data_IF_942671205117
#
_entry.id   IF_942671205117
#
_cell.length_a   1.000
_cell.length_b   1.000
_cell.length_c   1.000
_cell.angle_alpha   90.00
_cell.angle_beta   90.00
_cell.angle_gamma   90.00
#
_symmetry.space_group_name_H-M   'P 1'
#
loop_
_entity.id
_entity.type
_entity.pdbx_description
1 polymer ?
#
# COMPACT_ATOMS: atom_id res chain seq x y z
N UNK A 1 -12.26 -10.84 -14.36
CA UNK A 1 -12.90 -12.22 -14.20
C UNK A 1 -12.36 -13.30 -13.18
N UNK A 2 -13.10 -13.74 -12.86
CA UNK A 2 -12.89 -15.08 -11.48
C UNK A 2 -11.97 -15.88 -11.80
N UNK A 3 -11.40 -16.30 -13.39
CA UNK A 3 -10.64 -17.06 -14.66
C UNK A 3 -8.88 -16.32 -13.61
N UNK A 4 -8.59 -15.12 -13.73
CA UNK A 4 -7.57 -14.71 -13.24
C UNK A 4 -7.08 -14.58 -11.98
N UNK A 5 -8.11 -14.53 -11.08
CA UNK A 5 -8.10 -14.96 -9.71
C UNK A 5 -7.59 -16.51 -9.27
N UNK A 6 -8.41 -17.46 -9.95
CA UNK A 6 -8.30 -18.75 -9.89
C UNK A 6 -6.63 -19.02 -10.53
N UNK A 7 -6.30 -18.44 -11.49
CA UNK A 7 -5.22 -18.93 -12.22
C UNK A 7 -3.47 -17.97 -11.49
N UNK A 8 -3.93 -17.05 -10.61
CA UNK A 8 -3.17 -16.92 -9.33
C UNK A 8 -3.39 -17.19 -8.30
N UNK A 9 -3.94 -17.88 -7.86
CA UNK A 9 -4.26 -18.97 -6.74
C UNK A 9 -5.04 -17.89 -5.46
N UNK A 10 -5.06 -17.08 -5.74
CA UNK A 10 -5.63 -15.69 -4.93
C UNK A 10 -6.77 -15.79 -4.70
N UNK A 11 -8.02 -16.22 -5.41
CA UNK A 11 -9.14 -16.73 -5.45
C UNK A 11 -9.82 -17.32 -4.21
N UNK A 12 -9.01 -18.00 -3.12
CA UNK A 12 -10.12 -18.14 -2.19
C UNK A 12 -9.11 -17.97 -0.70
N UNK A 13 -8.10 -17.39 -1.10
CA UNK A 13 -7.03 -16.85 -0.19
C UNK A 13 -7.24 -15.02 0.35
N UNK A 14 -7.58 -14.76 -0.60
CA UNK A 14 -7.87 -13.38 -0.69
C UNK A 14 -8.86 -12.82 0.41
N UNK A 15 -9.98 -14.04 0.67
CA UNK A 15 -10.49 -13.96 2.06
C UNK A 15 -12.02 -13.51 1.71
N UNK A 16 -12.82 -13.34 2.62
CA UNK A 16 -14.22 -12.60 2.94
C UNK A 16 -14.65 -11.06 2.36
N UNK A 17 -13.22 -10.03 2.48
CA UNK A 17 -13.38 -9.14 1.55
C UNK A 17 -13.67 -8.82 0.15
N UNK A 18 -13.51 -9.98 -0.61
CA UNK A 18 -13.87 -9.90 -1.76
C UNK A 18 -14.99 -10.00 -2.23
N UNK A 19 -15.86 -9.33 -3.22
CA UNK A 19 -17.28 -9.41 -3.32
C UNK A 19 -17.53 -10.53 -4.67
N UNK A 20 -17.99 -11.88 -4.09
CA UNK A 20 -18.14 -12.59 -4.67
C UNK A 20 -19.65 -12.93 -5.47
N UNK A 21 -20.36 -13.09 -6.14
CA UNK A 21 -21.71 -12.72 -6.97
C UNK A 21 -21.76 -14.03 -7.85
N UNK A 22 -23.15 -14.15 -8.20
CA UNK A 22 -23.30 -15.28 -9.46
C UNK A 22 -24.65 -14.86 -10.05
N UNK A 23 -24.34 -14.66 -11.37
CA UNK A 23 -24.82 -14.00 -12.05
C UNK A 23 -26.47 -14.97 -12.71
N UNK A 24 -27.33 -14.31 -13.41
CA UNK A 24 -28.46 -14.76 -13.81
C UNK A 24 -28.27 -16.18 -14.73
N UNK A 25 -27.00 -16.72 -15.06
CA UNK A 25 -26.69 -17.95 -15.77
C UNK A 25 -26.23 -18.77 -15.16
N UNK A 26 -26.04 -18.67 -13.57
CA UNK A 26 -25.05 -19.38 -13.03
C UNK A 26 -23.58 -18.92 -12.77
N UNK A 27 -23.09 -18.64 -13.32
CA UNK A 27 -21.32 -18.44 -13.54
C UNK A 27 -20.84 -17.45 -12.30
N UNK A 28 -20.09 -17.70 -11.73
CA UNK A 28 -19.47 -17.53 -10.66
C UNK A 28 -18.37 -16.34 -11.34
N UNK A 29 -18.75 -14.93 -10.37
CA UNK A 29 -17.92 -13.47 -10.86
C UNK A 29 -17.52 -13.18 -9.71
N UNK A 30 -16.48 -11.78 -9.38
CA UNK A 30 -16.54 -11.62 -8.75
C UNK A 30 -16.20 -9.40 -8.89
N UNK A 31 -16.30 -9.06 -7.90
CA UNK A 31 -15.93 -7.80 -8.37
C UNK A 31 -14.37 -7.37 -7.59
N UNK A 32 -13.46 -6.84 -8.40
CA UNK A 32 -11.77 -6.94 -8.09
C UNK A 32 -11.49 -6.04 -7.41
N UNK A 33 -11.09 -6.37 -5.20
CA UNK A 33 -11.36 -5.71 -4.79
C UNK A 33 -9.20 -4.62 -4.92
N UNK A 34 -8.94 -5.12 -5.97
CA UNK A 34 -7.16 -4.89 -6.19
C UNK A 34 -7.14 -5.85 -7.48
N UNK A 35 -6.07 -5.07 -8.70
CA UNK A 35 -5.90 -5.01 -9.77
C UNK A 35 -4.66 -5.88 -10.30
N UNK A 36 -3.72 -6.78 -9.29
CA UNK A 36 -2.50 -7.29 -9.75
C UNK A 36 -2.82 -8.11 -10.34
N UNK A 37 -3.98 -9.10 -10.68
CA UNK A 37 -4.01 -10.40 -11.78
C UNK A 37 -4.12 -9.41 -12.75
N UNK A 38 -5.49 -8.78 -13.51
CA UNK A 38 -5.62 -7.78 -13.82
C UNK A 38 -4.07 -7.07 -14.91
N UNK A 39 -4.00 -6.80 -14.04
CA UNK A 39 -2.14 -5.82 -14.69
C UNK A 39 -1.38 -6.68 -15.06
N UNK A 40 -1.51 -7.80 -14.15
CA UNK A 40 0.01 -8.90 -14.64
C UNK A 40 -0.60 -9.74 -16.01
N UNK A 41 -1.76 -10.00 -16.14
CA UNK A 41 -2.61 -10.27 -17.27
C UNK A 41 -1.97 -9.33 -18.54
N UNK A 42 -2.48 -7.82 -18.83
CA UNK A 42 -2.28 -6.62 -19.73
C UNK A 42 -0.74 -6.92 -19.96
N UNK A 43 0.12 -6.48 -18.81
CA UNK A 43 1.45 -6.15 -18.90
C UNK A 43 2.25 -8.28 -19.29
N UNK A 44 1.35 -9.14 -19.52
CA UNK A 44 2.54 -10.06 -19.79
C UNK A 44 1.76 -10.51 -21.30
N UNK A 45 0.65 -9.90 -21.27
CA UNK A 45 -0.05 -9.99 -23.17
C UNK A 45 0.84 -8.73 -24.26
N UNK A 46 1.62 -7.50 -23.45
CA UNK A 46 2.05 -6.59 -24.25
C UNK A 46 3.58 -6.94 -24.15
N UNK A 47 4.01 -7.40 -23.21
CA UNK A 47 5.38 -7.33 -23.14
C UNK A 47 6.43 -8.53 -23.84
N UNK A 48 6.94 -8.34 -24.66
CA UNK A 48 8.20 -9.14 -25.74
C UNK A 48 9.21 -9.69 -26.02
N UNK A 49 9.60 -8.64 -24.49
CA UNK A 49 11.51 -8.59 -24.36
C UNK A 49 11.65 -8.25 -22.96
N UNK A 50 12.69 -8.48 -22.29
CA UNK A 50 13.27 -8.10 -21.36
C UNK A 50 13.97 -6.40 -21.31
N UNK A 51 14.07 -6.27 -22.80
CA UNK A 51 14.37 -5.16 -23.00
C UNK A 51 13.35 -3.83 -22.63
N UNK A 52 12.42 -4.29 -23.20
CA UNK A 52 10.60 -3.56 -22.52
C UNK A 52 10.67 -2.97 -20.72
N UNK A 53 11.59 -3.74 -20.08
CA UNK A 53 11.38 -3.05 -18.49
C UNK A 53 12.52 -2.50 -18.65
N UNK A 54 12.75 -1.38 -17.43
CA UNK A 54 11.23 -1.26 -16.37
C UNK A 54 10.50 -0.68 -16.70
N UNK A 55 8.85 -1.16 -15.90
CA UNK A 55 7.65 -0.76 -16.78
C UNK A 55 6.93 -0.23 -15.60
N UNK A 56 5.87 0.62 -15.24
CA UNK A 56 5.59 0.83 -14.26
C UNK A 56 4.07 1.34 -15.15
N UNK A 57 3.17 0.68 -14.17
CA UNK A 57 1.74 1.07 -14.65
C UNK A 57 1.06 2.05 -13.10
N UNK A 58 0.02 2.21 -14.21
CA UNK A 58 -0.88 2.77 -12.90
C UNK A 58 -2.42 2.80 -13.39
N UNK A 59 -3.23 2.53 -12.76
CA UNK A 59 -4.19 2.48 -12.67
C UNK A 59 -4.94 3.38 -11.89
N UNK A 60 -6.41 4.15 -12.33
CA UNK A 60 -7.36 4.62 -11.41
C UNK A 60 -8.85 4.15 -11.76
N UNK A 61 -9.26 3.73 -10.60
CA UNK A 61 -10.57 2.63 -10.94
C UNK A 61 -11.17 2.53 -9.51
N UNK A 62 -12.43 2.44 -9.84
CA UNK A 62 -13.54 1.93 -8.54
C UNK A 62 -12.75 0.44 -8.27
N UNK A 63 -12.96 0.04 -6.44
CA UNK A 63 -12.88 -1.00 -6.02
C UNK A 63 -13.89 -1.34 -5.09
N UNK A 64 -14.52 -2.17 -4.98
CA UNK A 64 -15.07 -2.88 -4.16
C UNK A 64 -14.52 -3.85 -3.22
N UNK A 65 -14.44 -3.93 -1.51
CA UNK A 65 -14.11 -4.35 -0.64
C UNK A 65 -15.59 -4.74 0.48
N UNK A 66 -15.83 -6.02 0.77
CA UNK A 66 -16.93 -6.01 1.19
C UNK A 66 -16.20 -6.05 2.78
N UNK A 67 -16.33 -4.93 3.03
CA UNK A 67 -15.33 -4.14 4.41
C UNK A 67 -16.97 -4.63 5.15
N UNK A 68 -16.87 -5.08 6.75
CA UNK A 68 -17.90 -5.42 7.45
C UNK A 68 -18.13 -4.47 8.15
N UNK A 69 -16.92 -3.29 8.93
CA UNK A 69 -17.64 -2.31 9.92
C UNK A 69 -17.17 -0.71 8.85
N UNK A 70 -17.54 -0.44 7.67
CA UNK A 70 -17.54 0.49 7.11
C UNK A 70 -17.52 1.78 8.22
N UNK A 71 -16.57 2.95 8.22
CA UNK A 71 -16.97 4.02 9.41
C UNK A 71 -15.93 5.33 8.67
N UNK A 72 -16.42 6.39 9.14
CA UNK A 72 -15.63 7.68 9.03
C UNK A 72 -15.68 8.33 7.61
N UNK A 73 -17.07 7.78 7.10
CA UNK A 73 -17.60 8.33 6.17
C UNK A 73 -16.56 8.04 4.94
N UNK A 74 -15.90 8.76 3.92
CA UNK A 74 -15.49 8.24 2.78
C UNK A 74 -14.12 7.50 3.20
N UNK A 75 -13.75 7.72 4.43
CA UNK A 75 -12.36 7.20 4.81
C UNK A 75 -11.79 5.93 4.65
N UNK A 76 -13.33 4.95 5.00
CA UNK A 76 -13.35 3.62 4.88
C UNK A 76 -14.92 3.10 4.84
N UNK A 77 -15.03 3.20 3.60
CA UNK A 77 -15.90 2.61 2.72
C UNK A 77 -15.94 1.00 2.05
N UNK A 78 -17.40 0.61 1.68
CA UNK A 78 -16.45 -0.77 0.62
C UNK A 78 -16.54 -0.33 -0.49
N UNK A 79 -17.46 0.82 -1.45
CA UNK A 79 -16.42 1.34 -2.50
C UNK A 79 -16.06 2.16 -2.67
N UNK A 80 -14.89 2.48 -3.47
CA UNK A 80 -14.02 3.24 -3.36
C UNK A 80 -13.38 3.57 -4.73
N UNK A 81 -12.85 4.60 -4.96
CA UNK A 81 -12.16 5.23 -6.22
C UNK A 81 -10.36 5.17 -5.50
N UNK A 82 -9.77 4.34 -6.38
CA UNK A 82 -8.57 4.10 -5.66
C UNK A 82 -7.66 4.20 -7.07
N UNK A 83 -6.62 5.24 -7.15
CA UNK A 83 -5.19 5.30 -7.87
C UNK A 83 -4.04 4.06 -7.37
N UNK A 84 -3.68 3.34 -8.42
CA UNK A 84 -3.04 1.80 -7.83
C UNK A 84 -1.73 1.92 -8.71
N UNK A 85 -0.66 1.70 -8.02
CA UNK A 85 0.42 1.45 -9.30
C UNK A 85 1.38 0.19 -8.93
N UNK A 86 1.68 -0.14 -10.44
CA UNK A 86 2.26 -1.46 -10.47
C UNK A 86 3.70 -1.43 -11.19
N UNK A 87 4.50 -1.82 -10.72
CA UNK A 87 6.35 -2.10 -11.12
C UNK A 87 6.32 -3.06 -11.22
N UNK A 88 7.24 -3.18 -12.63
CA UNK A 88 7.45 -4.56 -13.37
C UNK A 88 8.93 -4.44 -14.09
N UNK A 89 9.83 -4.95 -12.59
CA UNK A 89 11.41 -4.97 -13.16
C UNK A 89 12.31 -6.09 -13.24
N UNK A 90 13.63 -6.21 -13.74
CA UNK A 90 14.45 -7.18 -14.12
C UNK A 90 14.79 -8.13 -12.92
N UNK A 91 14.81 -7.65 -12.02
CA UNK A 91 15.25 -8.20 -10.20
C UNK A 91 14.86 -7.63 -9.40
N UNK A 92 15.28 -7.77 -8.62
CA UNK A 92 15.02 -7.75 -7.02
C UNK A 92 15.27 -6.06 -6.90
N UNK A 93 16.62 -5.59 -7.32
CA UNK A 93 17.42 -4.29 -7.12
C UNK A 93 16.76 -3.39 -7.91
N UNK A 94 16.44 -3.71 -9.21
CA UNK A 94 15.73 -3.08 -9.87
C UNK A 94 14.48 -2.55 -9.12
N UNK A 95 13.73 -3.21 -8.34
CA UNK A 95 12.37 -3.18 -8.08
C UNK A 95 12.51 -3.00 -6.80
N UNK A 96 13.35 -2.54 -5.87
CA UNK A 96 13.67 -1.82 -4.53
C UNK A 96 13.75 -0.56 -5.10
N UNK A 97 14.73 0.13 -6.42
CA UNK A 97 14.76 1.28 -7.08
C UNK A 97 13.24 2.04 -7.16
N UNK A 98 12.54 0.89 -7.72
CA UNK A 98 11.02 1.58 -8.27
C UNK A 98 10.12 1.71 -7.06
N UNK A 99 10.27 1.00 -5.81
CA UNK A 99 9.83 0.92 -4.60
C UNK A 99 10.54 2.19 -4.42
N UNK A 100 11.39 2.22 -3.65
CA UNK A 100 12.23 4.04 -3.71
C UNK A 100 11.33 4.55 -3.86
N UNK A 101 11.39 5.21 -5.09
CA UNK A 101 10.93 6.19 -6.24
C UNK A 101 9.50 6.02 -5.72
N UNK A 102 8.67 5.29 -5.05
CA UNK A 102 7.10 5.42 -5.29
C UNK A 102 7.07 5.96 -3.63
N UNK A 103 7.87 5.33 -2.91
CA UNK A 103 8.05 5.61 -1.52
C UNK A 103 8.32 7.49 -1.52
N UNK A 104 9.08 7.87 -2.38
CA UNK A 104 9.50 9.19 -2.14
C UNK A 104 8.13 10.14 -2.87
N UNK A 105 7.57 9.52 -3.74
CA UNK A 105 6.12 10.33 -4.43
C UNK A 105 5.35 10.44 -3.56
N UNK A 106 4.81 9.32 -2.75
CA UNK A 106 3.82 9.30 -1.66
C UNK A 106 4.38 10.28 -0.67
N UNK A 107 5.32 10.36 -0.16
CA UNK A 107 6.07 11.92 0.71
C UNK A 107 5.40 13.40 -0.05
N UNK A 108 6.35 13.58 -0.76
CA UNK A 108 5.89 14.15 -2.07
C UNK A 108 4.29 15.26 -2.17
N UNK A 109 3.42 13.59 -2.62
CA UNK A 109 2.06 14.25 -2.40
C UNK A 109 1.60 14.56 -1.60
N UNK A 110 1.79 14.08 -0.37
CA UNK A 110 1.13 14.27 0.86
C UNK A 110 1.54 15.70 1.51
N UNK A 111 2.67 15.84 1.34
CA UNK A 111 3.08 17.18 1.47
C UNK A 111 2.87 18.56 0.93
N UNK A 112 2.66 17.88 -0.58
CA UNK A 112 2.10 18.76 -1.15
C UNK A 112 0.62 19.27 -1.16
N UNK A 113 -0.45 18.04 -0.46
CA UNK A 113 -1.46 17.68 0.66
C UNK A 113 -1.64 18.97 1.33
N UNK A 114 -0.43 19.39 1.84
CA UNK A 114 -0.34 20.12 3.57
C UNK A 114 -0.85 19.06 4.61
N UNK A 115 -0.08 17.96 4.18
CA UNK A 115 -0.18 17.10 5.21
C UNK A 115 0.71 16.34 5.77
N UNK A 116 1.14 16.14 6.82
CA UNK A 116 2.57 15.41 7.24
C UNK A 116 2.63 13.93 7.59
N UNK A 117 3.08 13.28 7.01
CA UNK A 117 2.95 11.65 6.74
C UNK A 117 4.11 10.87 7.26
N UNK A 118 3.84 10.59 8.51
CA UNK A 118 4.70 9.46 9.09
C UNK A 118 4.47 8.30 8.47
N UNK A 119 5.93 7.80 7.92
CA UNK A 119 5.89 6.14 6.99
C UNK A 119 6.35 5.74 8.11
N UNK A 120 6.04 4.31 8.07
CA UNK A 120 5.78 3.07 9.34
C UNK A 120 6.02 1.97 8.57
N UNK A 121 6.54 1.08 8.93
CA UNK A 121 6.73 -0.67 8.23
C UNK A 121 5.39 -0.94 8.87
N UNK A 122 5.18 -1.93 7.74
CA UNK A 122 3.39 -3.13 7.88
C UNK A 122 3.62 -4.27 7.33
N UNK A 123 2.74 -4.83 8.10
CA UNK A 123 2.50 -6.18 7.56
C UNK A 123 2.44 -6.61 6.21
N UNK A 124 3.03 -7.45 4.95
CA UNK A 124 2.09 -7.16 3.61
C UNK A 124 1.03 -8.10 3.27
N UNK A 125 0.43 -9.02 4.27
CA UNK A 125 -0.67 -9.62 4.27
C UNK A 125 -0.76 -10.25 3.55
N UNK A 126 -2.37 -10.78 2.65
CA UNK A 126 -2.81 -11.17 1.72
C UNK A 126 -1.69 -11.48 0.25
N UNK A 127 -1.36 -10.04 0.17
CA UNK A 127 -0.25 -9.75 -1.16
C UNK A 127 0.54 -10.50 -1.11
N UNK A 128 1.42 -10.33 0.01
CA UNK A 128 2.80 -11.37 0.39
C UNK A 128 3.90 -10.10 0.16
N UNK A 129 4.99 -10.41 0.18
CA UNK A 129 5.97 -9.69 -0.20
C UNK A 129 6.96 -9.30 1.07
N UNK A 130 8.10 -8.69 1.20
CA UNK A 130 9.09 -8.67 2.18
C UNK A 130 9.12 -7.49 2.71
N UNK A 131 8.79 -6.42 1.90
CA UNK A 131 8.97 -4.98 2.15
C UNK A 131 7.45 -4.56 2.07
N UNK A 132 6.91 -3.73 3.00
CA UNK A 132 5.69 -2.92 3.23
C UNK A 132 5.80 -1.55 4.11
N UNK A 133 5.09 -0.49 3.66
CA UNK A 133 5.14 0.82 4.22
C UNK A 133 3.26 1.24 4.08
N UNK A 134 3.42 1.88 5.59
CA UNK A 134 1.76 2.64 5.14
C UNK A 134 2.33 4.19 5.81
N UNK A 135 1.88 4.90 5.10
CA UNK A 135 2.02 6.33 5.65
C UNK A 135 0.56 7.20 6.07
N UNK A 136 0.88 7.00 7.89
CA UNK A 136 0.14 7.35 8.40
C UNK A 136 -0.04 9.16 8.81
N UNK A 137 -1.25 9.37 8.63
CA UNK A 137 -1.41 11.15 8.62
C UNK A 137 -1.88 11.48 10.35
N UNK A 138 -1.14 12.14 11.45
CA UNK A 138 -1.65 12.59 12.17
C UNK A 138 -2.81 13.42 12.08
N UNK A 139 -3.64 12.86 13.22
CA UNK A 139 -4.92 13.49 13.64
C UNK A 139 -5.83 12.91 15.06
N UNK A 140 -6.26 14.15 15.57
CA UNK A 140 -6.97 13.76 16.59
C UNK A 140 -8.26 12.68 17.00
N UNK A 141 -8.75 12.56 15.95
CA UNK A 141 -9.64 11.40 15.50
C UNK A 141 -9.42 10.35 15.01
N UNK A 142 -7.80 10.08 15.13
CA UNK A 142 -7.36 8.91 15.02
C UNK A 142 -7.30 6.89 15.10
N UNK A 143 -7.47 6.16 14.59
CA UNK A 143 -7.75 5.09 15.45
C UNK A 143 -6.86 4.32 16.19
N UNK A 144 -5.89 4.90 16.66
CA UNK A 144 -4.60 3.96 16.89
C UNK A 144 -3.23 5.44 17.02
N UNK A 145 -2.45 5.23 18.34
CA UNK A 145 -1.63 6.02 18.83
C UNK A 145 -0.33 5.91 17.46
N UNK A 146 0.42 6.86 17.94
CA UNK A 146 1.34 7.15 16.83
C UNK A 146 2.85 7.33 17.61
N UNK A 147 3.56 6.08 17.79
CA UNK A 147 4.92 6.62 17.98
C UNK A 147 5.85 6.74 17.36
N UNK A 148 6.68 7.95 17.26
CA UNK A 148 7.50 8.52 15.91
C UNK A 148 8.92 9.50 16.54
N UNK A 149 9.97 9.12 15.72
CA UNK A 149 10.69 9.95 15.73
C UNK A 149 10.60 11.06 15.09
N UNK A 150 10.56 12.55 15.66
CA UNK A 150 9.95 13.80 15.57
C UNK A 150 10.57 14.16 14.24
N UNK A 151 11.84 13.81 13.91
CA UNK A 151 12.47 14.43 12.89
C UNK A 151 11.53 13.79 11.73
N UNK A 152 10.72 12.56 11.15
CA UNK A 152 9.68 12.85 10.66
C UNK A 152 8.84 13.67 9.98
N UNK A 153 8.04 14.69 10.97
CA UNK A 153 7.79 16.04 10.73
C UNK A 153 8.06 16.98 10.11
N UNK A 154 9.31 17.08 9.60
CA UNK A 154 10.12 18.14 9.34
C UNK A 154 10.83 17.73 8.03
N UNK A 155 10.32 17.12 7.16
CA UNK A 155 10.82 16.09 5.88
C UNK A 155 10.43 17.74 5.03
N UNK A 156 11.79 17.73 4.51
CA UNK A 156 11.93 18.37 2.71
C UNK A 156 11.77 17.65 1.72
N UNK A 157 10.63 17.69 0.92
CA UNK A 157 10.27 16.68 0.05
C UNK A 157 11.31 16.73 -1.35
N UNK A 158 12.32 17.91 -1.89
CA UNK A 158 13.31 17.80 -2.72
C UNK A 158 14.70 17.09 -1.89
N UNK A 159 14.63 16.81 -0.87
CA UNK A 159 15.72 15.94 -0.82
C UNK A 159 16.37 14.74 0.19
N UNK A 160 14.27 14.07 0.29
CA UNK A 160 14.02 12.98 0.92
C UNK A 160 15.11 12.04 0.28
N UNK A 161 15.89 11.08 1.35
CA UNK A 161 16.46 10.02 1.08
C UNK A 161 15.87 8.59 1.76
N UNK A 162 15.12 7.73 0.85
CA UNK A 162 14.47 6.88 1.36
C UNK A 162 15.18 5.94 2.37
N UNK A 163 16.21 5.64 2.00
CA UNK A 163 16.77 5.17 3.05
C UNK A 163 16.83 5.47 4.41
N UNK A 164 17.71 6.70 4.72
CA UNK A 164 17.35 7.45 5.72
C UNK A 164 16.12 7.31 6.33
N UNK A 165 14.84 8.03 5.42
CA UNK A 165 13.90 7.50 6.12
C UNK A 165 13.18 6.22 6.72
N UNK A 166 13.38 5.33 5.45
CA UNK A 166 12.78 4.02 6.14
C UNK A 166 13.55 3.57 7.48
N UNK A 167 15.00 4.18 7.65
CA UNK A 167 15.50 3.99 9.20
C UNK A 167 15.18 4.28 10.83
N UNK A 168 14.36 5.42 10.23
CA UNK A 168 13.51 6.29 11.35
C UNK A 168 12.49 5.46 12.12
N UNK A 169 12.39 5.05 13.38
CA UNK A 169 11.29 4.69 14.03
C UNK A 169 10.03 5.21 13.89
N UNK A 170 9.00 4.34 13.65
CA UNK A 170 7.26 4.49 13.69
C UNK A 170 6.91 3.43 14.13
N UNK A 171 6.22 3.15 15.16
CA UNK A 171 5.08 2.10 15.26
C UNK A 171 3.87 2.62 15.81
N UNK A 172 3.02 1.83 15.58
CA UNK A 172 1.31 1.84 16.08
C UNK A 172 1.37 1.07 17.67
N UNK A 173 0.41 1.95 18.62
CA UNK A 173 0.64 1.18 19.62
C UNK A 173 0.74 0.00 19.98
N UNK A 174 0.48 -0.93 19.52
CA UNK A 174 0.45 -2.69 19.34
C UNK A 174 1.78 -3.34 18.67
N UNK A 175 2.49 -2.17 17.74
CA UNK A 175 3.78 -2.54 17.88
C UNK A 175 4.78 -1.84 18.57
N UNK A 176 4.25 -1.09 19.06
CA UNK A 176 5.40 -0.49 19.97
C UNK A 176 5.67 -0.72 21.13
N UNK A 177 7.09 -1.30 21.65
CA UNK A 177 7.80 -1.62 23.00
C UNK A 177 8.66 -0.83 23.42
N UNK A 178 7.97 0.22 24.94
CA UNK A 178 8.64 1.10 25.51
C UNK A 178 10.12 0.61 26.08
N UNK A 179 10.11 -0.76 26.00
CA UNK A 179 11.60 -1.34 26.38
C UNK A 179 12.89 -1.13 25.69
N UNK A 180 12.56 -1.50 24.37
CA UNK A 180 13.55 -1.86 23.63
C UNK A 180 13.15 -0.47 22.06
N UNK A 181 12.63 0.28 22.51
CA UNK A 181 12.31 0.75 21.22
C UNK A 181 14.14 1.54 21.29
N UNK A 182 14.21 2.07 19.95
CA UNK A 182 15.79 2.51 19.56
C UNK A 182 15.93 3.99 19.70
N UNK A 183 14.35 4.74 20.42
CA UNK A 183 15.33 5.81 20.61
C UNK A 183 14.86 6.61 21.81
N UNK A 184 15.00 7.65 22.29
CA UNK A 184 14.87 7.90 23.29
C UNK A 184 13.57 8.72 23.46
N UNK A 185 13.04 8.44 24.49
CA UNK A 185 11.19 8.86 25.10
C UNK A 185 11.69 10.89 24.69
N UNK A 186 12.72 11.14 24.80
CA UNK A 186 13.21 12.97 24.96
C UNK A 186 12.63 13.38 22.94
N UNK A 187 12.77 11.81 22.09
CA UNK A 187 12.89 12.30 20.53
C UNK A 187 11.97 11.34 20.17
N UNK A 188 10.94 10.96 20.77
CA UNK A 188 9.82 10.25 20.85
C UNK A 188 8.32 10.86 20.86
N UNK A 189 7.45 11.02 19.78
CA UNK A 189 6.43 11.46 19.63
C UNK A 189 5.12 10.55 19.87
N UNK A 190 3.95 11.29 20.60
CA UNK A 190 2.92 9.93 20.29
C UNK A 190 1.78 10.89 20.23
#
# INVERSE_FOLDING_TARGET
SSDLWIKSGRYDDYGKEMLRITDRSGRDMLYGPTNEELITDIFQSHINSYKDLPKNLYHIQWKFRDEVRPRFGVMRGREFLMKDNYSFDLDENEAKKSYDNMFKAYIKTFIRMGLTPISLRAETGPIGGNLSHEFQILAKTGESTLYYDKKLETLNPETIDPNELQSFYAAVDDQHDEKNSPISNEDLKI
#
